data_IF_811615911108
#
_entry.id   IF_811615911108
#
_cell.length_a   1.000
_cell.length_b   1.000
_cell.length_c   1.000
_cell.angle_alpha   90.00
_cell.angle_beta   90.00
_cell.angle_gamma   90.00
#
_symmetry.space_group_name_H-M   'P 1'
#
loop_
_entity.id
_entity.type
_entity.pdbx_description
1 polymer ?
#
# COMPACT_ATOMS: atom_id res chain seq x y z
N UNK A 1 24.32 7.65 -6.80
CA UNK A 1 24.18 9.00 -6.56
C UNK A 1 22.92 9.17 -5.50
N UNK A 2 23.28 8.55 -4.10
CA UNK A 2 21.52 8.59 -3.57
C UNK A 2 20.99 10.18 -3.28
N UNK A 3 19.93 10.30 -3.77
CA UNK A 3 18.97 11.27 -3.52
C UNK A 3 18.30 11.05 -2.31
N UNK A 4 18.68 12.24 -1.01
CA UNK A 4 17.60 11.98 -0.18
C UNK A 4 16.17 13.33 -0.71
N UNK A 5 14.90 12.88 -0.46
CA UNK A 5 14.04 13.13 -0.26
C UNK A 5 13.06 13.94 0.52
N UNK A 6 12.74 14.83 0.77
CA UNK A 6 11.79 15.52 1.37
C UNK A 6 10.38 15.40 1.08
N UNK A 7 8.96 14.75 1.71
CA UNK A 7 7.94 14.98 1.00
C UNK A 7 6.95 15.49 2.00
N UNK A 8 6.17 16.05 2.15
CA UNK A 8 4.98 16.67 3.48
C UNK A 8 3.63 16.51 2.49
N UNK A 9 2.49 15.98 3.22
CA UNK A 9 1.35 15.54 2.39
C UNK A 9 0.69 15.62 3.87
N UNK A 10 -0.54 16.52 3.54
CA UNK A 10 -1.63 16.65 4.68
C UNK A 10 -2.96 16.11 3.92
N UNK A 11 -3.46 15.11 5.12
CA UNK A 11 -4.84 14.55 4.59
C UNK A 11 -5.83 14.25 5.62
N UNK A 12 -7.30 14.41 5.15
CA UNK A 12 -8.41 13.88 6.57
C UNK A 12 -8.93 12.66 6.58
N UNK A 13 -8.66 11.80 7.68
CA UNK A 13 -9.54 10.41 7.84
C UNK A 13 -9.83 10.53 9.39
N UNK A 14 -11.24 9.90 9.11
CA UNK A 14 -11.63 9.66 10.52
C UNK A 14 -10.98 8.93 11.28
N UNK A 15 -10.96 9.04 12.71
CA UNK A 15 -10.63 8.27 13.97
C UNK A 15 -11.24 7.90 15.04
N UNK A 16 -11.38 6.52 15.01
CA UNK A 16 -12.62 5.90 15.79
C UNK A 16 -11.80 5.34 17.02
N UNK A 17 -11.70 6.08 18.13
CA UNK A 17 -11.63 5.75 19.26
C UNK A 17 -12.16 5.73 20.58
N UNK A 18 -11.86 5.12 21.30
CA UNK A 18 -12.80 4.87 22.74
C UNK A 18 -14.48 5.16 22.30
N UNK A 19 -15.06 4.15 21.48
CA UNK A 19 -16.24 4.69 20.83
C UNK A 19 -16.94 5.62 20.12
N UNK A 20 -15.63 6.54 19.99
CA UNK A 20 -16.22 7.90 18.90
C UNK A 20 -15.89 8.12 17.70
N UNK A 21 -16.35 8.21 16.94
CA UNK A 21 -15.69 8.58 15.82
C UNK A 21 -15.38 10.16 15.45
N UNK A 22 -14.35 10.47 15.16
CA UNK A 22 -13.86 11.96 14.91
C UNK A 22 -13.56 12.30 13.49
N UNK A 23 -13.83 13.24 12.61
CA UNK A 23 -12.76 13.65 11.79
C UNK A 23 -11.86 14.25 11.87
N UNK A 24 -10.27 13.47 11.53
CA UNK A 24 -9.08 14.39 12.24
C UNK A 24 -8.07 14.78 11.06
N UNK A 25 -7.43 15.54 10.86
CA UNK A 25 -6.38 15.83 10.04
C UNK A 25 -4.61 15.51 10.49
N UNK A 26 -4.65 15.09 9.90
CA UNK A 26 -3.29 14.62 9.30
C UNK A 26 -2.29 15.03 8.94
N UNK A 27 -1.09 15.92 9.36
CA UNK A 27 -0.08 16.26 8.69
C UNK A 27 1.27 14.89 8.84
N UNK A 28 1.57 14.63 7.67
CA UNK A 28 2.76 13.55 7.39
C UNK A 28 3.87 14.40 6.51
N UNK A 29 5.28 13.64 7.08
CA UNK A 29 5.94 14.28 6.44
C UNK A 29 6.86 13.11 6.37
N UNK A 30 7.65 12.87 5.17
CA UNK A 30 8.32 11.50 4.49
C UNK A 30 9.74 11.50 4.44
N UNK A 31 10.85 11.41 4.89
CA UNK A 31 11.83 11.21 4.73
C UNK A 31 12.45 10.11 3.99
N UNK A 32 12.90 10.16 2.43
CA UNK A 32 12.98 9.39 1.63
C UNK A 32 14.54 9.12 0.71
N UNK A 33 15.15 8.45 0.46
CA UNK A 33 16.05 8.03 -0.37
C UNK A 33 16.21 7.04 -1.56
N UNK A 34 16.61 7.33 -2.44
CA UNK A 34 16.13 6.89 -3.73
C UNK A 34 17.07 6.05 -3.73
N UNK A 35 17.20 4.61 -4.30
CA UNK A 35 17.68 3.31 -4.44
C UNK A 35 18.50 2.93 -5.72
N UNK A 36 17.93 2.96 -6.47
CA UNK A 36 18.23 2.73 -7.99
C UNK A 36 18.77 4.46 -8.92
N UNK A 37 19.36 3.94 -9.89
CA UNK A 37 19.99 5.09 -10.61
C UNK A 37 18.73 5.12 -11.69
N UNK A 38 17.46 4.70 -11.35
CA UNK A 38 16.63 5.01 -12.68
C UNK A 38 15.35 6.11 -12.31
N UNK A 39 15.16 6.96 -12.97
CA UNK A 39 14.35 8.34 -12.69
C UNK A 39 13.50 7.85 -13.00
N UNK A 40 12.99 6.72 -13.70
CA UNK A 40 11.48 6.20 -14.05
C UNK A 40 10.86 5.21 -13.09
N UNK A 41 11.92 4.74 -12.24
CA UNK A 41 11.03 3.89 -11.46
C UNK A 41 11.12 5.00 -9.55
N UNK A 42 11.90 5.81 -9.97
CA UNK A 42 11.52 7.04 -8.86
C UNK A 42 10.00 7.73 -9.53
N UNK A 43 10.04 8.05 -10.11
CA UNK A 43 8.48 8.36 -9.78
C UNK A 43 7.42 7.46 -10.16
N UNK A 44 7.69 6.40 -10.55
CA UNK A 44 6.53 5.13 -10.07
C UNK A 44 6.25 4.89 -8.50
N UNK A 45 7.45 5.11 -7.85
CA UNK A 45 7.60 4.94 -6.47
C UNK A 45 6.47 5.94 -5.76
N UNK A 46 7.01 7.37 -6.41
CA UNK A 46 6.46 8.51 -5.50
C UNK A 46 4.59 8.42 -6.10
N UNK A 47 4.97 8.24 -7.27
CA UNK A 47 3.04 8.44 -7.92
C UNK A 47 2.28 7.02 -6.74
N UNK A 48 3.00 5.88 -6.33
CA UNK A 48 2.45 5.00 -5.49
C UNK A 48 2.17 5.36 -4.04
N UNK A 49 2.87 6.16 -3.93
CA UNK A 49 3.11 6.71 -2.44
C UNK A 49 1.83 8.31 -2.52
N UNK A 50 1.63 8.62 -3.25
CA UNK A 50 0.63 9.60 -3.39
C UNK A 50 -0.78 9.24 -3.74
N UNK A 51 -0.90 8.09 -4.37
CA UNK A 51 -2.10 7.53 -5.15
C UNK A 51 -2.51 6.52 -3.30
N UNK A 52 -1.25 5.76 -2.84
CA UNK A 52 -1.76 5.21 -1.75
C UNK A 52 -2.39 6.60 -0.43
N UNK A 53 -1.80 7.51 -0.15
CA UNK A 53 -2.65 8.33 0.76
C UNK A 53 -3.99 8.91 0.05
N UNK A 54 -3.55 10.01 -1.43
CA UNK A 54 -4.87 10.00 -2.04
C UNK A 54 -6.09 9.20 -1.74
N UNK A 55 -5.85 8.30 -2.22
CA UNK A 55 -7.16 7.24 -2.30
C UNK A 55 -7.73 6.36 -0.93
N UNK A 56 -6.46 5.63 -0.65
CA UNK A 56 -6.83 4.29 0.16
C UNK A 56 -6.92 5.29 1.85
N UNK A 57 -6.26 6.32 2.21
CA UNK A 57 -6.16 7.27 3.49
C UNK A 57 -7.48 8.21 3.26
N UNK A 58 -7.05 9.38 2.56
CA UNK A 58 -8.04 10.11 2.32
C UNK A 58 -9.54 9.59 2.14
N UNK A 59 -9.97 10.45 3.48
CA UNK A 59 -11.81 10.10 3.91
C UNK A 59 -11.66 8.34 4.34
N UNK A 60 -10.82 8.22 4.51
CA UNK A 60 -10.90 6.38 5.26
C UNK A 60 -11.48 6.75 7.02
N UNK A 61 -11.58 5.78 7.87
CA UNK A 61 -11.58 5.73 9.29
C UNK A 61 -10.85 4.78 9.42
N UNK A 62 -9.76 5.35 10.14
CA UNK A 62 -8.89 4.70 10.80
C UNK A 62 -9.21 3.97 12.48
N UNK A 63 -9.53 2.43 12.47
CA UNK A 63 -10.00 1.71 13.85
C UNK A 63 -9.11 0.69 14.31
N UNK A 64 -9.17 0.33 15.39
CA UNK A 64 -8.57 -0.85 15.55
C UNK A 64 -9.55 -2.36 14.90
N UNK A 65 -8.66 -2.91 14.67
CA UNK A 65 -9.00 -4.31 13.85
C UNK A 65 -10.00 -5.24 14.60
N UNK A 66 -9.40 -5.07 16.22
CA UNK A 66 -10.23 -6.01 17.31
C UNK A 66 -12.02 -5.55 17.15
N UNK A 67 -12.25 -4.24 16.70
CA UNK A 67 -13.70 -3.95 16.67
C UNK A 67 -14.45 -4.10 15.82
N UNK A 68 -14.63 -5.61 15.37
CA UNK A 68 -15.50 -6.01 14.77
C UNK A 68 -16.67 -5.86 14.48
N UNK A 69 -17.53 -5.25 15.52
CA UNK A 69 -18.92 -4.68 15.75
C UNK A 69 -18.85 -3.61 14.91
N UNK A 70 -17.98 -2.79 15.34
CA UNK A 70 -18.02 -1.57 14.59
C UNK A 70 -17.54 -1.63 13.10
N UNK A 71 -16.27 -2.38 12.68
CA UNK A 71 -15.48 -2.34 11.60
C UNK A 71 -16.93 -2.94 10.46
N UNK A 72 -17.72 -4.00 10.67
CA UNK A 72 -18.98 -4.64 10.05
C UNK A 72 -19.97 -3.28 10.38
N UNK A 73 -20.33 -2.39 11.03
CA UNK A 73 -21.58 -1.40 11.00
C UNK A 73 -20.65 -0.12 10.35
N UNK A 74 -19.60 -0.01 10.06
CA UNK A 74 -19.14 1.50 9.16
C UNK A 74 -18.69 0.55 7.79
N UNK A 75 -18.63 -0.29 7.43
CA UNK A 75 -18.33 -0.90 5.97
C UNK A 75 -19.63 -1.40 5.58
N UNK A 76 -20.96 -1.90 6.31
CA UNK A 76 -22.43 -1.86 5.51
C UNK A 76 -22.90 -0.61 5.49
N UNK A 77 -22.20 0.68 6.01
CA UNK A 77 -22.53 1.80 6.08
C UNK A 77 -21.97 2.44 4.57
N UNK A 78 -21.27 1.55 4.02
CA UNK A 78 -20.21 2.18 2.57
C UNK A 78 -19.24 2.92 3.26
N UNK A 79 -18.70 3.03 4.43
CA UNK A 79 -17.78 3.89 5.06
C UNK A 79 -16.54 3.20 4.75
N UNK A 80 -15.51 3.31 3.61
CA UNK A 80 -13.90 3.76 3.87
C UNK A 80 -13.35 3.43 5.34
N UNK A 81 -12.29 1.74 5.30
CA UNK A 81 -12.33 1.58 6.69
C UNK A 81 -10.35 0.87 6.57
N UNK A 82 -10.22 1.60 7.35
CA UNK A 82 -8.64 1.27 7.83
C UNK A 82 -8.22 0.67 9.18
N UNK A 83 -7.90 -0.71 8.81
CA UNK A 83 -7.59 -0.92 10.12
C UNK A 83 -6.11 -1.55 10.62
N UNK A 84 -6.27 -1.05 12.20
CA UNK A 84 -5.15 -0.59 12.44
C UNK A 84 -4.99 -1.87 13.58
N UNK A 85 -3.65 -2.86 13.86
CA UNK A 85 -3.45 -4.06 14.89
C UNK A 85 -3.63 -3.14 16.63
N UNK A 86 -3.93 -2.14 16.64
CA UNK A 86 -4.21 -1.69 17.80
C UNK A 86 -5.34 0.16 17.72
N UNK A 87 -5.22 0.55 18.54
CA UNK A 87 -6.07 2.17 18.71
C UNK A 87 -5.32 3.09 17.44
N UNK A 88 -5.70 3.92 17.18
CA UNK A 88 -5.50 4.87 15.89
C UNK A 88 -4.80 5.73 16.81
N UNK A 89 -4.12 5.59 17.13
CA UNK A 89 -3.48 7.13 17.35
C UNK A 89 -1.76 7.12 16.54
N UNK A 90 -1.08 8.60 16.52
CA UNK A 90 -0.50 9.32 15.87
C UNK A 90 0.55 8.10 15.60
N UNK A 91 1.54 7.87 16.71
CA UNK A 91 2.29 6.94 16.58
C UNK A 91 2.12 5.70 15.39
N UNK A 92 0.82 4.76 15.90
CA UNK A 92 0.58 4.25 15.72
C UNK A 92 0.48 3.77 13.93
N UNK A 93 -0.55 5.63 13.45
CA UNK A 93 -0.56 5.29 11.81
C UNK A 93 1.20 5.71 11.32
N UNK A 94 1.78 6.92 12.30
CA UNK A 94 3.17 7.04 11.39
C UNK A 94 3.72 5.27 11.26
N UNK A 95 4.07 4.37 12.14
CA UNK A 95 4.42 3.18 11.70
C UNK A 95 4.06 2.57 10.85
N UNK A 96 2.68 2.45 10.65
CA UNK A 96 1.52 2.01 9.73
C UNK A 96 1.87 2.48 8.25
N UNK A 97 2.68 3.81 8.07
CA UNK A 97 2.38 4.29 7.07
C UNK A 97 4.34 3.98 6.65
N UNK A 98 5.08 4.26 7.62
CA UNK A 98 6.17 3.47 7.45
C UNK A 98 6.56 2.02 6.92
N UNK A 99 5.51 1.26 7.69
CA UNK A 99 5.92 -0.24 6.92
C UNK A 99 5.21 -0.18 5.27
N UNK A 100 4.07 0.59 5.07
CA UNK A 100 3.44 -0.03 3.97
C UNK A 100 3.76 1.08 2.83
N UNK A 101 4.23 2.11 3.16
CA UNK A 101 5.40 3.01 2.13
C UNK A 101 6.00 2.62 1.38
N UNK A 102 7.10 1.67 2.54
CA UNK A 102 8.13 0.98 2.32
C UNK A 102 7.68 -0.59 1.08
N UNK A 103 6.76 -1.31 1.77
CA UNK A 103 5.87 -2.54 0.93
C UNK A 103 5.50 -1.89 -0.35
N UNK A 104 5.18 -1.11 -0.45
CA UNK A 104 4.78 -0.51 -1.89
C UNK A 104 5.55 0.17 -2.68
N UNK A 105 6.72 0.72 -2.09
CA UNK A 105 8.58 0.91 -2.97
C UNK A 105 8.64 0.08 -3.28
N UNK A 106 8.49 -1.21 -2.84
CA UNK A 106 9.17 -2.31 -3.35
C UNK A 106 10.72 -2.27 -3.57
N UNK A 107 11.79 -1.62 -2.67
CA UNK A 107 13.13 -1.22 -2.59
C UNK A 107 13.43 -0.12 -3.70
N UNK A 108 12.50 0.16 -4.48
CA UNK A 108 12.79 1.16 -5.30
C UNK A 108 13.35 2.93 -4.68
N UNK A 109 12.63 3.20 -3.79
CA UNK A 109 12.66 4.02 -2.85
C UNK A 109 12.31 3.21 -1.68
N UNK A 110 13.66 3.69 -0.47
CA UNK A 110 13.45 3.73 1.05
C UNK A 110 12.83 4.98 1.54
N UNK A 111 11.84 4.73 2.22
CA UNK A 111 11.28 5.95 3.79
C UNK A 111 12.26 5.29 4.80
N UNK A 112 13.19 6.31 5.11
CA UNK A 112 13.57 6.40 5.87
C UNK A 112 13.24 6.50 7.65
N UNK A 113 12.45 7.65 7.35
CA UNK A 113 11.70 8.55 8.35
C UNK A 113 10.49 8.90 8.51
N UNK A 114 9.35 8.84 8.90
CA UNK A 114 8.46 9.23 8.93
C UNK A 114 7.79 10.42 10.30
N UNK A 115 7.26 11.69 10.36
CA UNK A 115 7.20 12.49 10.36
C UNK A 115 5.06 12.03 11.20
N UNK A 116 4.46 12.07 11.64
CA UNK A 116 3.00 12.55 12.16
C UNK A 116 2.89 13.37 12.77
N UNK A 117 1.93 14.19 12.67
CA UNK A 117 1.21 14.95 13.69
C UNK A 117 -0.22 15.33 13.44
N UNK A 118 -1.41 15.56 14.55
CA UNK A 118 -2.73 15.83 14.03
C UNK A 118 -3.46 16.73 15.41
N UNK A 119 -4.39 17.06 14.42
CA UNK A 119 -5.39 17.72 15.23
C UNK A 119 -5.80 17.04 16.68
N UNK A 120 -6.28 16.28 16.56
CA UNK A 120 -6.82 15.45 17.89
C UNK A 120 -5.93 15.13 18.70
N UNK A 121 -4.24 14.79 17.86
CA UNK A 121 -2.96 14.62 18.74
C UNK A 121 -2.73 16.01 19.39
N UNK A 122 -2.95 16.86 19.68
CA UNK A 122 -2.73 18.58 20.11
C UNK A 122 -1.15 18.84 19.30
N UNK A 123 -1.24 18.26 18.09
CA UNK A 123 -0.16 18.78 17.56
C UNK A 123 1.22 18.64 17.56
N UNK A 124 1.38 17.44 18.09
CA UNK A 124 2.53 17.03 19.02
C UNK A 124 2.74 15.82 17.96
N UNK A 125 4.17 16.11 17.29
CA UNK A 125 4.65 15.44 16.04
C UNK A 125 5.25 13.97 16.50
N UNK A 126 4.86 13.04 16.39
CA UNK A 126 5.49 11.55 15.92
C UNK A 126 6.62 11.20 15.42
N UNK A 127 7.49 10.75 15.63
CA UNK A 127 8.47 10.64 14.69
C UNK A 127 8.66 8.85 14.72
N UNK A 128 8.90 8.55 13.58
CA UNK A 128 9.35 6.68 13.71
C UNK A 128 10.07 6.82 12.45
N UNK A 129 12.01 6.38 12.60
CA UNK A 129 12.83 6.05 11.71
C UNK A 129 13.06 4.43 11.42
N UNK A 130 14.24 4.16 11.16
CA UNK A 130 14.11 2.44 10.54
C UNK A 130 14.92 1.72 11.41
N UNK A 131 15.64 2.52 12.78
CA UNK A 131 16.31 1.69 13.79
C UNK A 131 15.24 1.95 14.75
N UNK A 132 14.16 2.07 14.84
CA UNK A 132 13.21 1.74 16.02
C UNK A 132 12.07 0.41 15.40
N UNK A 133 11.37 0.18 17.00
CA UNK A 133 10.86 -1.61 16.89
C UNK A 133 9.52 -1.15 15.99
N UNK A 134 9.05 -1.45 14.87
CA UNK A 134 7.71 -1.09 14.69
C UNK A 134 6.71 -1.68 15.33
N UNK A 135 6.74 -2.58 16.64
CA UNK A 135 5.69 -3.08 17.59
C UNK A 135 4.64 -4.15 16.96
N UNK A 136 3.25 -3.46 16.97
CA UNK A 136 2.24 -4.47 16.41
C UNK A 136 2.36 -4.95 15.20
N UNK A 137 2.77 -4.15 14.27
CA UNK A 137 3.24 -4.12 12.77
C UNK A 137 4.06 -5.08 12.45
N UNK A 138 4.79 -5.45 13.45
CA UNK A 138 5.83 -6.93 13.22
C UNK A 138 5.14 -8.25 12.82
N UNK A 139 3.63 -8.31 13.00
CA UNK A 139 2.97 -9.21 12.57
C UNK A 139 2.34 -8.90 11.15
N UNK A 140 2.55 -10.18 10.11
CA UNK A 140 2.05 -10.69 9.11
C UNK A 140 0.54 -9.63 8.90
N UNK A 141 0.74 -8.70 8.34
CA UNK A 141 -0.37 -7.65 7.90
C UNK A 141 -0.61 -7.07 6.25
N UNK A 142 -1.65 -6.15 5.89
CA UNK A 142 -1.63 -5.84 4.38
C UNK A 142 -0.93 -4.58 4.61
N UNK A 143 0.02 -4.02 5.82
CA UNK A 143 1.18 -2.76 6.07
C UNK A 143 2.07 -3.23 5.21
N UNK A 144 2.30 -4.56 5.02
CA UNK A 144 3.74 -5.63 4.52
C UNK A 144 3.49 -5.68 2.84
N UNK A 145 1.85 -5.69 2.59
CA UNK A 145 1.62 -6.23 1.28
C UNK A 145 2.33 -5.10 0.32
N UNK A 146 2.92 -5.06 -0.81
CA UNK A 146 3.13 -4.01 -2.37
C UNK A 146 1.81 -3.76 -2.67
N UNK A 147 0.67 -4.64 -3.01
CA UNK A 147 -0.48 -4.13 -3.30
C UNK A 147 -1.13 -3.53 -2.86
N UNK A 148 -2.40 -2.94 -3.36
CA UNK A 148 -3.06 -1.09 -2.89
C UNK A 148 -4.18 -2.10 -1.86
N UNK A 149 -4.59 -1.40 -0.75
CA UNK A 149 -5.23 -1.90 -0.24
C UNK A 149 -6.50 -2.88 -0.33
N UNK A 150 -6.75 -4.06 0.14
CA UNK A 150 -7.82 -4.95 0.47
C UNK A 150 -9.25 -4.11 1.15
N UNK A 151 -10.17 -3.18 0.92
CA UNK A 151 -11.27 -2.49 1.80
C UNK A 151 -11.72 -3.89 1.66
N UNK A 152 -11.89 -4.75 2.82
CA UNK A 152 -12.35 -5.69 3.30
C UNK A 152 -13.98 -5.37 3.49
N UNK A 153 -14.52 -5.61 2.00
CA UNK A 153 -15.70 -5.58 1.70
C UNK A 153 -16.30 -7.25 1.71
N UNK A 154 -15.74 -8.03 2.63
CA UNK A 154 -16.91 -9.35 2.91
C UNK A 154 -18.02 -8.82 3.49
N UNK A 155 -18.86 -8.10 2.93
CA UNK A 155 -20.15 -8.04 3.66
C UNK A 155 -21.28 -9.04 3.01
N UNK A 156 -20.80 -10.09 3.62
CA UNK A 156 -22.51 -11.21 3.41
C UNK A 156 -22.53 -11.93 2.15
N UNK A 157 -22.30 -13.03 2.11
CA UNK A 157 -22.59 -14.47 1.06
C UNK A 157 -24.17 -13.75 0.34
N UNK A 158 -24.61 -12.50 0.09
CA UNK A 158 -25.57 -12.48 -0.11
C UNK A 158 -25.22 -11.66 -2.08
N UNK A 159 -25.55 -12.41 -2.92
CA UNK A 159 -25.04 -12.32 -4.11
C UNK A 159 -25.54 -11.09 -5.07
N UNK A 160 -26.10 -9.96 -4.46
CA UNK A 160 -26.01 -9.12 -5.22
C UNK A 160 -25.71 -7.43 -4.62
N UNK A 161 -24.51 -7.56 -3.77
CA UNK A 161 -23.77 -5.92 -3.61
C UNK A 161 -22.64 -5.67 -4.37
N UNK A 162 -22.89 -4.98 -5.82
CA UNK A 162 -21.48 -4.71 -6.42
C UNK A 162 -20.21 -4.00 -4.92
N UNK A 163 -19.50 -4.73 -5.15
CA UNK A 163 -18.43 -4.24 -4.11
C UNK A 163 -18.24 -3.32 -5.02
N UNK A 164 -18.37 -1.58 -4.01
CA UNK A 164 -17.68 -0.18 -4.24
C UNK A 164 -15.86 -0.83 -3.81
N UNK A 165 -15.52 -0.83 -4.96
CA UNK A 165 -13.89 -0.67 -4.65
C UNK A 165 -13.30 -2.08 -5.00
N UNK A 166 -13.31 -2.23 -6.73
CA UNK A 166 -12.97 -3.55 -7.80
C UNK A 166 -11.33 -2.73 -7.07
N UNK A 167 -10.32 -3.69 -6.57
CA UNK A 167 -8.94 -2.77 -6.16
C UNK A 167 -8.61 -2.94 -7.60
N UNK A 168 -8.13 -1.65 -8.19
CA UNK A 168 -7.24 -1.07 -9.17
C UNK A 168 -5.93 -1.94 -8.83
N UNK A 169 -5.34 -2.71 -9.65
CA UNK A 169 -3.58 -3.76 -9.26
C UNK A 169 -2.84 -2.37 -9.99
N UNK A 170 -1.90 -2.07 -9.14
CA UNK A 170 -0.73 -0.91 -9.72
C UNK A 170 -1.07 -0.42 -11.40
N UNK A 171 -0.97 -2.14 -12.21
CA UNK A 171 -0.74 -2.31 -13.66
C UNK A 171 -2.39 -1.22 -14.01
N UNK A 172 -3.51 -1.63 -13.68
CA UNK A 172 -4.35 -0.87 -13.85
C UNK A 172 -4.91 0.60 -13.44
N UNK A 173 -3.43 1.31 -12.44
CA UNK A 173 -3.45 2.49 -12.41
C UNK A 173 -2.67 3.23 -13.59
N UNK A 174 -2.03 2.44 -14.24
CA UNK A 174 -0.54 2.85 -14.96
C UNK A 174 0.30 2.97 -14.11
N UNK A 175 0.66 2.60 -12.82
CA UNK A 175 1.43 2.49 -12.07
C UNK A 175 2.50 1.18 -11.56
N UNK A 176 2.50 0.41 -12.78
CA UNK A 176 3.44 -0.58 -12.57
C UNK A 176 5.02 -0.37 -12.80
N UNK A 177 5.84 -1.22 -12.62
CA UNK A 177 7.22 -0.69 -12.84
C UNK A 177 7.54 -0.87 -14.38
N UNK A 178 8.56 0.06 -14.69
CA UNK A 178 9.10 0.23 -16.02
C UNK A 178 9.47 -1.03 -16.24
N UNK A 179 9.92 -1.76 -15.80
CA UNK A 179 10.55 -3.22 -16.12
C UNK A 179 9.69 -4.53 -16.49
N UNK A 180 8.38 -4.05 -15.86
CA UNK A 180 7.28 -4.86 -15.45
C UNK A 180 6.75 -4.81 -17.40
N UNK A 181 6.79 -3.56 -18.01
CA UNK A 181 6.45 -3.43 -19.18
C UNK A 181 7.76 -3.90 -20.09
N UNK A 182 8.57 -4.59 -20.12
CA UNK A 182 9.23 -4.87 -21.02
C UNK A 182 8.62 -6.65 -21.75
N UNK A 183 8.26 -6.41 -22.93
CA UNK A 183 7.73 -7.79 -23.59
C UNK A 183 8.19 -9.05 -23.18
N UNK A 184 7.59 -10.03 -22.27
CA UNK A 184 8.46 -11.00 -22.05
C UNK A 184 9.03 -11.66 -23.34
N UNK A 185 10.30 -11.16 -23.02
CA UNK A 185 11.25 -11.47 -24.86
C UNK A 185 10.56 -13.63 -24.14
N UNK A 186 9.53 -13.90 -25.70
CA UNK A 186 9.43 -15.22 -25.46
C UNK A 186 10.64 -15.80 -26.06
N UNK A 187 10.91 -17.01 -25.08
CA UNK A 187 12.47 -17.26 -24.89
C UNK A 187 12.05 -18.49 -26.41
N UNK A 188 12.06 -18.02 -27.42
CA UNK A 188 12.21 -18.36 -28.46
C UNK A 188 13.42 -20.13 -28.67
N UNK A 189 13.73 -20.26 -27.20
CA UNK A 189 14.42 -21.40 -27.18
C UNK A 189 13.99 -22.72 -26.98
N UNK A 190 13.14 -23.17 -27.71
CA UNK A 190 12.27 -24.62 -28.02
C UNK A 190 12.09 -24.68 -29.19
N UNK A 191 12.58 -24.46 -30.28
CA UNK A 191 12.20 -25.41 -31.44
C UNK A 191 12.71 -26.43 -31.31
N UNK A 192 11.42 -27.51 -31.30
CA UNK A 192 11.21 -28.64 -31.46
C UNK A 192 11.65 -28.78 -33.10
N UNK A 193 12.71 -29.57 -33.63
CA UNK A 193 12.97 -30.17 -34.55
C UNK A 193 12.56 -31.02 -34.81
N UNK A 194 11.35 -31.68 -35.50
CA UNK A 194 11.02 -32.52 -35.92
C UNK A 194 11.79 -32.94 -36.81
N UNK A 195 12.83 -34.26 -37.03
CA UNK A 195 13.51 -34.59 -37.56
C UNK A 195 12.87 -35.84 -38.56
N UNK A 196 12.28 -36.36 -39.25
CA UNK A 196 11.24 -36.90 -40.02
C UNK A 196 12.23 -38.10 -40.56
N UNK A 197 12.65 -39.06 -40.16
CA UNK A 197 13.63 -40.06 -40.39
C UNK A 197 12.68 -40.98 -41.13
N UNK A 198 12.71 -40.73 -42.67
CA UNK A 198 12.24 -41.51 -43.84
C UNK A 198 13.12 -42.76 -43.93
N UNK A 199 13.23 -44.03 -43.37
CA UNK A 199 13.31 -44.69 -43.91
C UNK A 199 13.14 -45.26 -45.68
N UNK A 200 13.93 -45.16 -46.43
CA UNK A 200 13.98 -45.48 -47.56
C UNK A 200 14.19 -46.77 -47.85
N UNK A 201 13.22 -47.43 -47.59
CA UNK A 201 14.03 -49.18 -48.45
C UNK A 201 13.49 -49.17 -49.44
N UNK A 202 14.86 -49.37 -49.83
CA UNK A 202 15.64 -49.95 -51.08
C UNK A 202 15.62 -50.98 -51.23
N UNK A 203 15.10 -51.87 -52.55
CA UNK A 203 14.87 -53.21 -52.59
C UNK A 203 16.47 -53.52 -53.37
#
# INVERSE_FOLDING_TARGET
MNVRLQYSIDFMAGCYFNGTLRMNKYNVRLWMMTTTMDGESHNVAFDRIKFFIADSLESSVFINGDNEEQCKLLANAGVKITTLPDEPVDQLIGIMLYCKLNAICEDRMIIGEVEVSSELGGEVTYMHSDDEPIGPYDQKGWWHDANLMHYNTKISETENIMSLGAISSWRELELQWPEDDEPVSEDTGNTIVFVNFNKDETK
#
